data_IF_860140262198
#
_entry.id   IF_860140262198
#
_cell.length_a   1.000
_cell.length_b   1.000
_cell.length_c   1.000
_cell.angle_alpha   90.00
_cell.angle_beta   90.00
_cell.angle_gamma   90.00
#
_symmetry.space_group_name_H-M   'P 1'
#
loop_
_entity.id
_entity.type
_entity.pdbx_description
1 polymer ?
#
# COMPACT_ATOMS: atom_id res chain seq x y z
N UNK A 1 -29.51 -62.58 18.47
CA UNK A 1 -29.76 -61.29 17.96
C UNK A 1 -28.94 -60.00 18.06
N UNK A 2 -27.98 -59.58 17.33
CA UNK A 2 -27.14 -58.42 17.62
C UNK A 2 -27.69 -57.35 17.50
N UNK A 3 -27.59 -56.72 18.52
CA UNK A 3 -27.84 -55.05 18.37
C UNK A 3 -26.44 -54.55 18.10
N UNK A 4 -25.95 -53.64 17.03
CA UNK A 4 -25.04 -52.98 17.40
C UNK A 4 -25.71 -51.60 17.30
N UNK A 5 -25.16 -50.96 18.67
CA UNK A 5 -25.53 -49.47 18.69
C UNK A 5 -24.02 -48.97 18.56
N UNK A 6 -24.19 -48.24 17.57
CA UNK A 6 -23.77 -47.32 16.46
C UNK A 6 -23.62 -45.93 17.33
N UNK A 7 -22.38 -45.40 18.72
CA UNK A 7 -22.34 -44.29 18.65
C UNK A 7 -21.47 -43.56 18.10
N UNK A 8 -22.18 -42.78 17.53
CA UNK A 8 -22.09 -41.45 16.57
C UNK A 8 -20.51 -41.00 17.72
N UNK A 9 -19.26 -40.39 17.34
CA UNK A 9 -18.56 -39.68 17.56
C UNK A 9 -18.99 -38.29 17.26
N UNK A 10 -19.80 -37.59 17.96
CA UNK A 10 -19.93 -36.12 17.30
C UNK A 10 -18.21 -35.56 18.03
N UNK A 11 -17.46 -35.39 16.30
CA UNK A 11 -16.60 -34.84 16.24
C UNK A 11 -16.96 -33.18 16.44
N UNK A 12 -16.43 -32.71 17.23
CA UNK A 12 -16.52 -31.16 17.88
C UNK A 12 -15.71 -30.66 16.62
N UNK A 13 -16.55 -30.23 15.81
CA UNK A 13 -15.29 -28.63 14.31
C UNK A 13 -15.19 -27.85 15.40
N UNK A 14 -13.94 -27.42 15.71
CA UNK A 14 -13.63 -26.47 16.09
C UNK A 14 -13.96 -25.61 14.66
N UNK A 15 -14.62 -24.33 14.73
CA UNK A 15 -13.89 -23.98 13.34
C UNK A 15 -12.69 -23.54 12.91
N UNK A 16 -12.20 -23.98 11.96
CA UNK A 16 -10.37 -24.03 11.89
C UNK A 16 -11.02 -22.60 11.38
N UNK A 17 -10.64 -21.41 12.47
CA UNK A 17 -10.61 -19.96 11.91
C UNK A 17 -9.70 -19.75 10.67
N UNK A 18 -10.36 -20.19 8.86
CA UNK A 18 -9.60 -19.78 7.93
C UNK A 18 -8.65 -18.16 8.41
N UNK A 19 -7.54 -18.17 8.75
CA UNK A 19 -6.78 -17.46 8.89
C UNK A 19 -6.50 -16.44 7.61
N UNK A 20 -7.26 -15.72 6.64
CA UNK A 20 -6.68 -15.05 6.04
C UNK A 20 -5.63 -13.72 6.32
N UNK A 21 -4.45 -14.01 5.62
CA UNK A 21 -3.17 -13.41 5.30
C UNK A 21 -3.56 -11.86 6.62
N UNK A 22 -2.77 -11.78 7.78
CA UNK A 22 -3.54 -10.94 8.96
C UNK A 22 -3.63 -9.41 8.66
N UNK A 23 -4.88 -9.29 9.56
CA UNK A 23 -5.19 -7.57 8.93
C UNK A 23 -4.89 -7.29 10.72
N UNK A 24 -3.13 -6.70 10.64
CA UNK A 24 -2.80 -5.80 11.50
C UNK A 24 -3.33 -4.03 12.07
N UNK A 25 -3.93 -3.88 12.71
CA UNK A 25 -4.54 -2.73 13.13
C UNK A 25 -5.12 -2.08 11.86
N UNK A 26 -6.24 -3.40 11.37
CA UNK A 26 -6.88 -3.32 9.84
C UNK A 26 -6.72 -2.94 8.38
N UNK A 27 -5.29 -2.40 8.43
CA UNK A 27 -4.46 -2.94 7.26
C UNK A 27 -3.97 -3.96 7.04
N UNK A 28 -4.32 -4.23 5.81
CA UNK A 28 -3.80 -5.70 4.82
C UNK A 28 -2.26 -5.84 4.94
N UNK A 29 -1.87 -6.89 5.45
CA UNK A 29 -0.56 -7.28 5.08
C UNK A 29 -0.79 -8.36 3.47
N UNK A 30 -0.25 -7.39 2.54
CA UNK A 30 -0.29 -8.05 1.19
C UNK A 30 0.49 -9.37 0.89
N UNK A 31 1.95 -9.16 1.22
CA UNK A 31 2.51 -9.80 1.67
C UNK A 31 2.78 -11.18 2.24
N UNK A 32 1.82 -10.66 3.48
CA UNK A 32 1.82 -12.00 4.66
C UNK A 32 3.06 -12.25 5.39
N UNK A 33 3.55 -10.92 5.67
CA UNK A 33 4.96 -11.57 6.86
C UNK A 33 4.95 -10.58 7.91
N UNK A 34 3.80 -10.89 8.34
CA UNK A 34 3.59 -10.15 9.24
C UNK A 34 4.06 -8.85 9.54
N UNK A 35 4.04 -8.12 8.84
CA UNK A 35 4.84 -6.67 8.77
C UNK A 35 4.36 -5.43 7.49
N UNK A 36 3.37 -4.57 8.10
CA UNK A 36 2.86 -3.60 7.39
C UNK A 36 4.01 -2.70 6.91
N UNK A 37 4.74 -2.33 6.22
CA UNK A 37 5.01 -1.20 5.57
C UNK A 37 4.33 -0.10 4.32
N UNK A 38 4.07 0.80 4.82
CA UNK A 38 3.85 2.06 3.88
C UNK A 38 4.50 2.97 3.45
N UNK A 39 4.83 2.84 2.18
CA UNK A 39 5.72 4.01 1.17
C UNK A 39 5.13 5.17 0.98
N UNK A 40 5.30 6.32 1.36
CA UNK A 40 5.10 7.34 0.64
C UNK A 40 6.04 8.23 -0.09
N UNK A 41 5.96 8.47 -1.41
CA UNK A 41 6.48 9.09 -2.19
C UNK A 41 6.34 10.23 -2.82
N UNK A 42 6.93 11.52 -2.87
CA UNK A 42 6.31 12.36 -3.23
C UNK A 42 7.29 13.89 -3.32
N UNK A 43 6.65 15.34 -3.24
CA UNK A 43 7.60 16.25 -3.44
C UNK A 43 7.70 16.82 -1.70
N UNK A 44 7.93 17.68 -1.65
CA UNK A 44 8.07 18.37 -0.23
C UNK A 44 7.21 18.56 0.79
N UNK A 45 6.11 18.25 0.23
CA UNK A 45 4.56 17.94 1.37
C UNK A 45 4.98 16.63 1.56
N UNK A 46 5.20 15.96 1.88
CA UNK A 46 5.93 14.19 1.63
C UNK A 46 7.16 14.34 2.96
N UNK A 47 8.03 14.87 2.33
CA UNK A 47 9.43 15.35 2.74
C UNK A 47 9.07 15.73 4.65
N UNK A 48 8.01 16.82 4.22
CA UNK A 48 7.66 17.61 5.45
C UNK A 48 8.00 18.82 5.87
N UNK A 49 8.64 19.51 4.68
CA UNK A 49 9.19 20.63 4.32
C UNK A 49 8.19 21.92 4.95
N UNK A 50 8.62 22.57 6.26
CA UNK A 50 7.78 23.75 6.81
C UNK A 50 7.22 23.30 8.66
N UNK A 51 7.66 21.88 8.06
CA UNK A 51 7.28 21.41 10.08
C UNK A 51 8.02 21.54 11.08
N UNK A 52 8.03 22.96 11.53
CA UNK A 52 8.79 23.64 12.68
C UNK A 52 9.20 22.68 13.81
N UNK A 53 8.85 21.63 14.22
CA UNK A 53 8.42 20.79 14.99
C UNK A 53 9.43 19.98 14.73
N UNK A 54 10.27 19.80 13.69
CA UNK A 54 10.70 18.65 13.09
C UNK A 54 9.77 16.63 13.36
N UNK A 55 8.62 16.86 14.01
CA UNK A 55 7.41 15.29 13.71
C UNK A 55 7.53 14.86 12.30
N UNK A 56 8.38 14.81 11.63
CA UNK A 56 8.55 13.76 10.19
C UNK A 56 7.29 14.42 9.26
N UNK A 57 6.53 15.48 9.11
CA UNK A 57 5.51 16.63 9.02
C UNK A 57 4.51 15.21 8.62
N UNK A 58 3.55 14.87 8.00
CA UNK A 58 2.31 14.07 7.88
C UNK A 58 2.39 13.10 8.05
N UNK A 59 3.72 12.25 7.76
CA UNK A 59 3.89 10.50 7.67
C UNK A 59 4.20 10.17 8.86
N UNK A 60 5.18 11.10 9.65
CA UNK A 60 5.52 10.92 10.92
C UNK A 60 4.59 10.73 12.22
N UNK A 61 3.57 11.97 11.79
CA UNK A 61 2.52 11.68 12.64
C UNK A 61 1.50 10.93 12.52
N UNK A 62 1.31 10.43 11.33
CA UNK A 62 0.64 9.31 11.31
C UNK A 62 1.38 7.98 11.59
N UNK A 63 2.20 7.65 11.55
CA UNK A 63 3.07 6.49 12.04
C UNK A 63 2.79 6.20 13.37
N UNK A 64 2.64 7.57 13.92
CA UNK A 64 2.52 7.58 15.77
C UNK A 64 1.05 7.29 16.21
N UNK A 65 0.55 7.20 15.20
CA UNK A 65 -1.21 6.30 15.11
C UNK A 65 -1.62 5.04 14.65
N UNK A 66 -0.30 4.48 14.61
CA UNK A 66 -0.37 2.94 14.23
C UNK A 66 0.92 2.36 15.30
N UNK A 67 0.69 1.12 16.51
CA UNK A 67 1.50 0.94 16.90
C UNK A 67 2.73 -0.65 15.74
N UNK A 68 2.37 -0.86 15.42
CA UNK A 68 3.22 -1.90 14.40
C UNK A 68 3.15 -1.40 13.09
N UNK A 69 2.56 -0.46 12.66
CA UNK A 69 2.68 -0.05 11.32
C UNK A 69 4.00 0.74 10.77
N UNK A 70 5.13 -0.08 10.01
CA UNK A 70 5.98 0.86 9.52
C UNK A 70 6.05 1.71 8.53
N UNK A 71 6.21 3.47 8.13
CA UNK A 71 6.04 4.09 7.80
C UNK A 71 6.95 4.94 6.92
N UNK A 72 7.07 4.64 5.80
CA UNK A 72 8.56 4.90 5.32
C UNK A 72 8.31 6.13 4.18
N UNK A 73 9.26 7.56 4.76
CA UNK A 73 8.95 8.30 4.24
C UNK A 73 9.86 8.98 2.90
N UNK A 74 9.74 8.96 1.57
CA UNK A 74 11.16 8.87 0.82
C UNK A 74 10.27 10.28 -0.10
N UNK A 75 9.92 11.61 0.72
CA UNK A 75 9.72 12.86 -0.03
C UNK A 75 11.01 13.17 -0.80
N UNK A 76 10.98 13.74 -1.42
CA UNK A 76 12.09 14.61 -2.22
C UNK A 76 11.62 15.83 -2.47
N UNK A 77 11.99 16.81 -1.64
CA UNK A 77 11.84 18.51 -2.31
C UNK A 77 11.63 18.89 -4.08
N UNK A 78 11.12 19.39 -4.25
CA UNK A 78 10.98 20.14 -5.93
C UNK A 78 10.99 19.13 -6.65
N UNK A 79 10.45 17.46 -6.72
CA UNK A 79 10.47 16.86 -7.38
C UNK A 79 9.12 16.77 -8.26
N UNK A 80 9.31 16.44 -9.20
CA UNK A 80 8.36 16.13 -10.55
C UNK A 80 7.20 15.16 -10.92
N UNK A 81 6.50 15.40 -11.22
CA UNK A 81 5.92 14.01 -11.69
C UNK A 81 6.86 13.07 -12.68
N UNK A 82 7.25 13.84 -13.64
CA UNK A 82 8.29 12.99 -14.77
C UNK A 82 9.68 12.95 -13.86
N UNK A 83 10.23 13.49 -12.88
CA UNK A 83 10.66 13.72 -12.21
C UNK A 83 10.92 12.13 -11.24
N UNK A 84 9.95 11.94 -10.47
CA UNK A 84 9.29 10.75 -10.00
C UNK A 84 9.26 9.58 -10.80
N UNK A 85 8.26 9.87 -11.68
CA UNK A 85 8.97 8.65 -12.89
C UNK A 85 9.75 8.25 -13.07
N UNK A 86 10.53 8.98 -13.31
CA UNK A 86 12.83 8.76 -13.82
C UNK A 86 13.49 7.64 -13.07
N UNK A 87 12.99 8.32 -12.06
CA UNK A 87 13.70 8.22 -10.68
C UNK A 87 13.31 7.08 -10.38
N UNK A 88 12.14 6.37 -10.61
CA UNK A 88 11.72 4.77 -10.48
C UNK A 88 11.65 3.99 -11.24
N UNK A 89 12.27 4.46 -12.61
CA UNK A 89 12.21 3.55 -13.73
C UNK A 89 14.13 3.37 -13.68
N UNK A 90 14.76 4.38 -13.53
CA UNK A 90 16.32 3.89 -13.19
C UNK A 90 16.69 3.34 -11.51
N UNK A 91 16.04 3.47 -10.89
CA UNK A 91 16.38 2.71 -9.21
C UNK A 91 15.74 1.23 -9.73
N UNK A 92 14.91 0.68 -9.58
CA UNK A 92 14.06 -0.46 -10.23
C UNK A 92 14.51 -1.28 -11.48
N UNK A 93 15.17 -0.66 -12.45
CA UNK A 93 15.73 -1.17 -13.27
C UNK A 93 17.37 -1.72 -13.34
N UNK A 94 17.52 -0.51 -12.06
CA UNK A 94 19.13 -1.03 -12.10
C UNK A 94 19.54 -2.41 -10.32
N UNK A 95 18.51 -2.07 -9.61
CA UNK A 95 17.88 -3.52 -9.04
C UNK A 95 17.98 -4.72 -9.05
N UNK A 96 18.45 -4.95 -10.47
CA UNK A 96 19.17 -6.77 -10.66
C UNK A 96 20.42 -6.81 -9.64
N UNK A 97 21.32 -6.09 -9.18
CA UNK A 97 22.81 -6.95 -8.25
C UNK A 97 22.09 -5.71 -6.72
N UNK A 98 21.60 -6.16 -6.03
CA UNK A 98 22.13 -5.37 -4.48
C UNK A 98 20.62 -4.95 -3.78
N UNK A 99 21.26 -4.57 -2.33
CA UNK A 99 20.41 -3.63 -1.55
C UNK A 99 19.14 -3.42 -1.74
N UNK A 100 19.15 -2.09 -2.83
CA UNK A 100 17.81 -1.93 -2.98
C UNK A 100 16.48 -2.46 -3.35
N UNK A 101 16.57 -4.19 -3.52
CA UNK A 101 15.76 -4.93 -4.30
C UNK A 101 14.98 -5.46 -2.59
N UNK A 102 15.76 -5.35 -2.04
CA UNK A 102 15.03 -5.49 -0.42
C UNK A 102 14.03 -4.67 0.87
N UNK A 103 14.54 -3.28 -0.11
CA UNK A 103 13.50 -1.82 0.36
C UNK A 103 12.66 -2.09 -0.62
N UNK A 104 11.91 -2.67 -1.48
CA UNK A 104 10.74 -2.52 -2.11
C UNK A 104 10.43 -3.54 -2.29
N UNK A 105 10.96 -4.95 -2.01
CA UNK A 105 10.25 -6.80 -1.94
C UNK A 105 9.07 -6.61 -1.00
N UNK A 106 8.94 -5.59 -0.22
CA UNK A 106 8.10 -5.81 0.74
C UNK A 106 7.19 -4.65 1.40
N UNK A 107 6.56 -4.64 0.20
CA UNK A 107 5.64 -2.98 0.26
C UNK A 107 4.36 -3.47 0.54
N UNK A 108 3.57 -3.16 1.15
CA UNK A 108 1.81 -3.43 1.30
C UNK A 108 1.16 -2.10 0.47
N UNK A 109 1.80 -1.03 0.56
CA UNK A 109 1.18 -0.13 0.29
C UNK A 109 1.70 1.52 -0.03
N UNK A 110 1.94 1.80 -1.10
CA UNK A 110 2.83 3.31 -1.70
C UNK A 110 1.73 3.89 -2.25
N UNK A 111 1.72 5.06 -1.78
CA UNK A 111 1.10 6.26 -1.44
C UNK A 111 2.31 7.18 -2.10
N UNK A 112 1.34 7.92 -3.40
CA UNK A 112 1.90 8.54 -4.87
C UNK A 112 1.53 10.17 -3.87
N UNK A 113 2.18 11.63 -3.99
CA UNK A 113 1.89 12.53 -3.72
C UNK A 113 3.19 13.61 -4.49
N UNK A 114 2.85 14.10 -5.66
CA UNK A 114 3.50 14.96 -6.66
C UNK A 114 2.69 15.86 -7.93
N UNK A 115 3.22 16.95 -8.00
CA UNK A 115 2.65 17.70 -9.11
C UNK A 115 2.80 18.90 -8.92
N UNK A 116 3.00 19.26 -7.95
CA UNK A 116 2.99 21.15 -7.63
C UNK A 116 4.13 21.76 -8.47
N UNK A 117 5.23 21.12 -8.31
CA UNK A 117 6.24 21.59 -8.54
C UNK A 117 6.29 21.31 -10.37
N UNK A 118 5.46 20.81 -10.90
CA UNK A 118 5.31 20.59 -12.25
C UNK A 118 4.71 22.25 -12.98
N UNK A 119 3.86 23.04 -12.10
CA UNK A 119 3.52 24.32 -12.42
C UNK A 119 5.29 25.17 -12.61
N UNK A 120 5.68 24.82 -11.85
CA UNK A 120 7.52 26.04 -11.72
C UNK A 120 8.09 25.36 -13.31
N UNK A 121 8.07 24.21 -13.97
CA UNK A 121 8.69 23.59 -15.12
C UNK A 121 7.76 23.86 -16.37
N UNK A 122 6.54 24.58 -16.16
CA UNK A 122 5.90 24.92 -17.32
C UNK A 122 5.10 23.26 -17.91
N UNK A 123 4.96 22.91 -16.91
CA UNK A 123 4.05 21.15 -18.23
C UNK A 123 3.04 21.72 -17.71
N UNK A 124 1.97 21.18 -18.74
CA UNK A 124 0.90 21.42 -18.96
C UNK A 124 0.00 19.98 -18.07
N UNK A 125 -0.57 20.34 -17.06
CA UNK A 125 -1.77 19.57 -16.55
C UNK A 125 -1.75 17.94 -17.17
N UNK A 126 -1.92 18.10 -18.20
CA UNK A 126 -2.27 16.78 -18.93
C UNK A 126 -0.93 15.84 -19.49
N UNK A 127 0.29 16.47 -19.05
CA UNK A 127 1.29 16.09 -19.12
C UNK A 127 1.78 15.68 -17.54
N UNK A 128 1.45 15.95 -16.58
CA UNK A 128 1.37 15.56 -15.54
C UNK A 128 0.61 14.26 -15.10
N UNK A 129 -0.77 14.44 -15.01
CA UNK A 129 -1.24 13.20 -15.17
C UNK A 129 -1.10 12.48 -16.01
N UNK A 130 -0.32 12.42 -17.11
CA UNK A 130 -0.14 10.94 -18.01
C UNK A 130 1.63 10.31 -17.60
N UNK A 131 2.09 11.18 -16.85
CA UNK A 131 3.52 10.67 -15.83
C UNK A 131 2.85 10.47 -14.79
N UNK A 132 2.26 10.88 -13.82
CA UNK A 132 1.56 9.62 -12.85
C UNK A 132 0.80 8.68 -13.13
N UNK A 133 0.09 8.03 -14.42
CA UNK A 133 -0.77 7.12 -14.70
C UNK A 133 0.77 6.15 -15.21
N UNK A 134 1.87 6.91 -16.01
CA UNK A 134 2.73 6.19 -16.55
C UNK A 134 3.42 5.22 -15.30
N UNK A 135 3.87 5.91 -14.01
CA UNK A 135 4.54 5.34 -13.11
C UNK A 135 3.69 4.53 -12.11
N UNK A 136 1.58 4.56 -12.10
CA UNK A 136 1.88 3.68 -11.54
C UNK A 136 1.64 2.78 -12.50
N UNK A 137 1.21 2.71 -13.54
CA UNK A 137 1.22 1.49 -14.20
C UNK A 137 2.33 0.55 -14.61
N UNK A 138 3.68 1.24 -14.32
CA UNK A 138 5.30 0.94 -14.33
C UNK A 138 5.24 -0.08 -12.82
N UNK A 139 5.17 0.68 -12.00
CA UNK A 139 4.78 -0.24 -10.57
C UNK A 139 4.07 -1.59 -10.21
N UNK A 140 2.84 -1.24 -10.77
CA UNK A 140 2.09 -2.32 -10.49
C UNK A 140 2.83 -3.59 -11.17
N UNK A 141 3.62 -3.37 -12.81
CA UNK A 141 3.92 -4.46 -13.43
C UNK A 141 4.97 -5.04 -12.60
N UNK A 142 6.00 -3.87 -11.92
CA UNK A 142 7.42 -4.17 -11.37
C UNK A 142 7.47 -4.17 -10.40
N UNK A 143 6.57 -4.09 -9.31
CA UNK A 143 6.61 -4.65 -8.14
C UNK A 143 5.96 -5.94 -7.43
N UNK A 144 4.99 -5.79 -8.40
CA UNK A 144 4.29 -7.65 -8.26
C UNK A 144 5.48 -8.51 -9.05
N UNK A 145 6.30 -8.28 -10.03
CA UNK A 145 7.14 -9.45 -10.32
C UNK A 145 8.07 -9.42 -9.31
N UNK A 146 8.36 -9.09 -8.39
CA UNK A 146 9.79 -9.07 -7.35
C UNK A 146 8.67 -9.30 -6.13
N UNK A 147 7.76 -9.47 -5.47
CA UNK A 147 6.92 -10.29 -4.87
C UNK A 147 5.35 -10.47 -4.83
N UNK A 148 5.28 -11.66 -5.85
CA UNK A 148 4.35 -11.62 -5.94
C UNK A 148 2.82 -11.20 -5.88
N UNK A 149 2.62 -10.91 -4.87
CA UNK A 149 1.80 -10.14 -4.26
C UNK A 149 2.12 -8.15 -4.62
N UNK A 150 1.99 -7.72 -5.91
CA UNK A 150 2.59 -6.01 -5.30
C UNK A 150 2.00 -5.05 -4.62
N UNK A 151 2.05 -3.96 -4.17
CA UNK A 151 1.93 -3.02 -3.01
C UNK A 151 0.53 -2.42 -3.77
N UNK A 152 -0.52 -1.85 -2.68
CA UNK A 152 -1.30 -1.49 -3.09
C UNK A 152 -1.21 -0.19 -3.36
N UNK A 153 -1.32 0.59 -4.83
CA UNK A 153 -0.87 2.03 -5.01
C UNK A 153 -1.95 3.00 -4.81
N UNK A 154 -1.43 4.10 -4.29
CA UNK A 154 -2.81 5.10 -3.85
C UNK A 154 -1.98 6.31 -4.85
N UNK A 155 -2.54 6.78 -5.35
CA UNK A 155 -2.68 8.30 -5.67
C UNK A 155 -3.19 9.60 -4.65
N UNK A 156 -2.36 10.21 -3.98
CA UNK A 156 -2.94 11.45 -3.62
C UNK A 156 -3.57 12.84 -4.43
N UNK A 157 -4.79 12.97 -4.23
CA UNK A 157 -4.70 14.88 -4.79
C UNK A 157 -4.14 15.82 -4.14
N UNK A 158 -3.25 16.77 -4.36
CA UNK A 158 -3.10 17.42 -4.16
C UNK A 158 -3.84 18.72 -2.65
N UNK A 159 -3.17 19.09 -2.14
CA UNK A 159 -3.65 20.22 -0.90
C UNK A 159 -4.05 21.37 -1.86
N UNK A 160 -4.91 22.11 -1.43
CA UNK A 160 -4.85 23.57 -1.48
C UNK A 160 -3.83 24.38 -1.13
N UNK A 161 -3.33 25.56 -1.82
CA UNK A 161 -2.85 26.47 -1.16
C UNK A 161 -2.64 27.70 -1.33
N UNK A 162 -2.64 28.95 -0.54
CA UNK A 162 -2.86 29.89 -0.69
C UNK A 162 -2.34 31.22 -2.03
N UNK A 163 -1.38 30.57 -2.71
CA UNK A 163 -0.92 30.92 -3.83
C UNK A 163 -2.02 31.08 -5.24
N UNK A 164 -2.69 32.35 -5.00
CA UNK A 164 -3.38 32.47 -6.28
C UNK A 164 -3.00 32.33 -7.64
N UNK A 165 -1.48 32.05 -8.22
CA UNK A 165 -1.06 31.83 -9.24
C UNK A 165 -0.50 30.24 -9.33
N UNK A 166 -1.00 29.81 -8.38
CA UNK A 166 -0.35 28.23 -8.56
C UNK A 166 -1.64 27.16 -8.86
N UNK A 167 -3.00 27.72 -7.08
CA UNK A 167 -4.26 27.33 -7.36
C UNK A 167 -5.32 26.73 -8.32
N UNK A 168 -5.04 27.52 -9.86
CA UNK A 168 -5.60 27.04 -11.08
C UNK A 168 -4.81 25.81 -11.19
N UNK A 169 -3.61 25.80 -10.94
CA UNK A 169 -3.18 24.59 -12.18
C UNK A 169 -3.12 23.47 -10.97
N UNK A 170 -3.29 23.30 -9.52
CA UNK A 170 -3.47 22.43 -8.76
C UNK A 170 -4.84 21.92 -8.32
N UNK A 171 -5.87 22.65 -8.64
CA UNK A 171 -7.14 22.19 -8.69
C UNK A 171 -7.57 21.47 -10.47
N UNK A 172 -7.28 21.94 -11.21
CA UNK A 172 -6.83 21.41 -12.58
C UNK A 172 -6.32 19.76 -12.52
N UNK A 173 -5.16 19.73 -11.87
CA UNK A 173 -4.46 18.29 -11.41
C UNK A 173 -5.55 17.64 -10.68
N UNK A 174 -5.90 18.01 -10.16
CA UNK A 174 -6.95 17.35 -8.57
C UNK A 174 -8.28 16.54 -9.26
N UNK A 175 -8.98 17.45 -10.74
CA UNK A 175 -9.88 17.30 -11.50
C UNK A 175 -9.31 16.04 -12.20
N UNK A 176 -8.41 16.00 -12.57
CA UNK A 176 -8.01 14.84 -13.66
C UNK A 176 -7.37 13.57 -12.63
N UNK A 177 -6.66 14.20 -11.61
CA UNK A 177 -6.41 12.65 -10.07
C UNK A 177 -7.89 11.90 -10.41
N UNK A 178 -8.74 12.84 -10.20
CA UNK A 178 -10.08 12.03 -9.30
C UNK A 178 -10.90 11.47 -10.63
N UNK A 179 -10.62 12.34 -11.84
CA UNK A 179 -11.45 11.87 -13.27
C UNK A 179 -10.49 10.14 -13.40
N UNK A 180 -9.43 9.87 -13.43
CA UNK A 180 -8.45 8.95 -13.82
C UNK A 180 -9.20 7.97 -12.00
N UNK A 181 -9.05 7.78 -11.29
CA UNK A 181 -9.51 7.13 -9.81
C UNK A 181 -11.27 6.71 -10.47
N UNK A 182 -12.13 7.44 -11.01
CA UNK A 182 -13.13 7.39 -10.77
C UNK A 182 -13.14 6.16 -12.14
N UNK A 183 -12.59 5.81 -13.22
CA UNK A 183 -11.97 5.22 -14.34
C UNK A 183 -11.23 3.80 -14.02
N UNK A 184 -11.01 3.78 -12.64
CA UNK A 184 -10.21 2.60 -12.27
C UNK A 184 -8.63 2.48 -12.15
N UNK A 185 -8.43 3.31 -12.49
CA UNK A 185 -6.85 3.80 -13.07
C UNK A 185 -5.84 3.17 -12.00
N UNK A 186 -6.26 3.98 -10.64
CA UNK A 186 -5.38 3.86 -9.28
C UNK A 186 -6.74 3.84 -8.17
N UNK A 187 -6.67 3.51 -7.15
CA UNK A 187 -7.71 3.93 -5.80
C UNK A 187 -6.60 5.15 -5.43
N UNK A 188 -7.43 6.08 -5.18
CA UNK A 188 -7.23 7.94 -4.76
C UNK A 188 -7.56 7.87 -3.54
N UNK A 189 -6.66 9.03 -2.50
CA UNK A 189 -6.84 9.26 -1.51
C UNK A 189 -7.11 11.02 -1.83
N UNK A 190 -7.92 10.92 -0.93
CA UNK A 190 -8.72 12.73 -1.45
C UNK A 190 -7.68 13.63 -0.31
N UNK A 191 -6.77 14.26 -0.42
CA UNK A 191 -6.28 15.43 0.37
C UNK A 191 -6.39 17.12 0.24
N UNK A 192 -7.62 17.19 -1.33
CA UNK A 192 -7.70 18.23 -1.82
C UNK A 192 -8.70 19.50 -1.13
N UNK A 193 -8.15 19.75 0.27
CA UNK A 193 -8.67 20.69 0.86
C UNK A 193 -7.47 21.86 1.34
N UNK A 194 -8.04 22.85 2.36
CA UNK A 194 -6.88 23.67 3.24
C UNK A 194 -7.03 23.23 4.38
N UNK A 195 -5.62 23.18 4.38
CA UNK A 195 -4.85 22.98 5.86
C UNK A 195 -4.01 24.55 6.28
N UNK A 196 -3.58 24.45 7.53
CA UNK A 196 -2.74 25.56 8.32
C UNK A 196 -1.69 25.24 7.21
N UNK A 197 -1.63 26.42 6.50
CA UNK A 197 0.20 26.93 6.34
C UNK A 197 0.78 27.96 6.74
N UNK A 198 2.22 27.84 6.39
CA UNK A 198 2.99 28.30 7.08
C UNK A 198 2.54 29.59 6.03
N UNK A 199 2.48 30.99 7.07
CA UNK A 199 2.54 32.55 6.75
C UNK A 199 3.58 32.52 5.75
N UNK A 200 5.09 32.36 6.07
CA UNK A 200 6.21 32.84 4.97
C UNK A 200 6.21 32.24 3.33
N UNK A 201 5.30 31.09 3.30
CA UNK A 201 5.49 30.36 1.81
C UNK A 201 3.78 30.49 0.91
N UNK A 202 2.83 30.40 1.86
CA UNK A 202 1.44 30.20 1.45
C UNK A 202 1.34 28.72 0.48
N UNK A 203 2.29 27.58 0.84
CA UNK A 203 2.24 26.93 0.32
C UNK A 203 2.68 25.33 1.12
N UNK A 204 3.56 25.27 2.27
CA UNK A 204 4.06 23.83 2.74
C UNK A 204 2.66 24.00 4.25
N UNK A 205 2.26 23.33 4.68
CA UNK A 205 1.43 22.95 6.26
C UNK A 205 2.63 23.52 7.18
N UNK A 206 1.83 24.32 7.84
CA UNK A 206 2.37 24.20 9.11
C UNK A 206 2.42 22.72 10.08
N UNK A 207 3.04 23.14 11.46
CA UNK A 207 2.54 21.85 12.53
C UNK A 207 1.23 21.33 12.37
N UNK A 208 0.15 22.27 12.84
CA UNK A 208 -1.19 22.08 12.92
C UNK A 208 -1.34 21.67 11.51
N UNK A 209 -0.97 21.74 10.05
CA UNK A 209 -1.97 21.75 8.54
C UNK A 209 -1.33 20.20 8.93
N UNK A 210 -0.03 19.78 9.26
CA UNK A 210 0.54 18.24 8.81
C UNK A 210 -0.18 17.32 10.10
N UNK A 211 -0.73 18.13 11.33
CA UNK A 211 -1.54 16.61 12.10
C UNK A 211 -2.37 16.75 11.43
N UNK A 212 -3.15 17.59 11.11
CA UNK A 212 -4.88 17.95 10.27
C UNK A 212 -4.68 16.69 8.47
N UNK A 213 -3.30 16.51 7.81
CA UNK A 213 -3.26 15.83 7.28
C UNK A 213 -3.33 14.43 7.40
N UNK A 214 -2.37 14.47 8.38
CA UNK A 214 -2.22 13.08 9.04
C UNK A 214 -3.30 12.43 9.42
N UNK A 215 -4.47 13.04 10.38
CA UNK A 215 -5.65 12.65 10.53
C UNK A 215 -6.63 11.73 9.40
N UNK A 216 -6.35 12.52 8.36
CA UNK A 216 -7.07 12.62 6.97
C UNK A 216 -6.37 11.27 6.81
N UNK A 217 -5.23 11.34 6.41
CA UNK A 217 -4.84 9.81 5.65
C UNK A 217 -5.18 8.72 6.73
N UNK A 218 -5.01 8.96 7.87
CA UNK A 218 -5.48 7.58 9.23
C UNK A 218 -7.25 7.39 8.62
N UNK A 219 -8.16 8.16 8.80
CA UNK A 219 -9.49 8.31 8.53
C UNK A 219 -9.12 7.55 6.84
N UNK A 220 -8.60 8.53 5.77
CA UNK A 220 -8.43 7.27 4.71
C UNK A 220 -8.38 5.68 4.66
N UNK A 221 -7.31 5.53 5.15
CA UNK A 221 -6.53 3.79 5.73
C UNK A 221 -7.59 3.11 6.63
N UNK A 222 -7.96 3.85 7.88
CA UNK A 222 -9.08 3.09 8.25
C UNK A 222 -10.50 2.62 8.02
N UNK A 223 -11.11 3.54 7.08
CA UNK A 223 -11.86 3.94 6.65
C UNK A 223 -12.57 2.98 5.21
N UNK A 224 -11.11 3.22 3.93
CA UNK A 224 -11.38 2.75 2.71
C UNK A 224 -11.02 1.58 2.33
N UNK A 225 -9.54 1.48 2.99
CA UNK A 225 -9.07 -0.30 2.83
C UNK A 225 -9.44 -1.05 3.31
N UNK A 226 -10.12 -1.33 4.33
CA UNK A 226 -11.80 -2.12 4.92
C UNK A 226 -12.66 -2.60 3.87
N UNK A 227 -12.88 -1.45 2.49
CA UNK A 227 -13.82 -1.87 1.75
C UNK A 227 -12.87 -2.34 0.65
N UNK A 228 -11.60 -2.02 -0.05
CA UNK A 228 -10.76 -2.42 -0.92
C UNK A 228 -10.26 -3.75 -0.72
N UNK A 229 -10.70 -4.37 0.87
CA UNK A 229 -10.36 -5.56 0.84
C UNK A 229 -10.74 -6.64 -0.45
N UNK A 230 -11.68 -6.46 -0.84
CA UNK A 230 -12.95 -7.72 -0.66
C UNK A 230 -12.97 -7.70 -2.49
N UNK A 231 -12.02 -7.88 -3.64
CA UNK A 231 -11.84 -7.53 -4.65
C UNK A 231 -10.38 -8.19 -5.42
N UNK A 232 -9.57 -8.46 -4.65
CA UNK A 232 -7.90 -8.72 -4.81
C UNK A 232 -8.15 -10.56 -3.73
N UNK A 233 -8.97 -10.81 -3.77
CA UNK A 233 -8.87 -11.60 -2.56
C UNK A 233 -10.10 -12.92 -2.81
N UNK A 234 -9.26 -13.50 -3.82
CA UNK A 234 -9.33 -15.28 -4.05
C UNK A 234 -8.88 -16.09 -3.19
N UNK A 235 -9.60 -16.91 -2.48
CA UNK A 235 -8.91 -18.11 -1.31
C UNK A 235 -9.92 -18.94 -1.67
N UNK A 236 -9.36 -19.92 -2.75
CA UNK A 236 -10.29 -20.86 -3.73
C UNK A 236 -10.24 -22.07 -3.10
N UNK A 237 -9.45 -22.48 -2.01
CA UNK A 237 -9.42 -23.82 -1.30
C UNK A 237 -9.92 -22.98 0.37
N UNK A 238 -9.98 -21.74 0.73
CA UNK A 238 -10.58 -21.82 1.81
C UNK A 238 -9.35 -22.06 3.11
N UNK A 239 -7.88 -21.77 2.59
CA UNK A 239 -7.30 -21.92 3.58
C UNK A 239 -6.50 -21.14 4.30
N UNK A 240 -6.79 -19.73 4.21
CA UNK A 240 -5.91 -18.37 4.61
C UNK A 240 -5.41 -17.87 4.21
N UNK A 241 -4.25 -18.80 2.78
CA UNK A 241 -3.55 -18.14 2.17
C UNK A 241 -4.14 -17.55 0.80
N UNK A 242 -3.83 -16.70 0.34
CA UNK A 242 -4.96 -16.00 -1.01
C UNK A 242 -4.44 -16.58 -2.17
N UNK A 243 -5.01 -16.86 -3.34
CA UNK A 243 -4.73 -17.44 -4.46
C UNK A 243 -3.41 -17.04 -4.77
N UNK A 244 -2.88 -15.91 -4.88
CA UNK A 244 -1.93 -14.91 -5.44
C UNK A 244 -0.61 -15.39 -4.53
N UNK A 245 -0.97 -15.25 -3.49
CA UNK A 245 0.40 -15.51 -2.46
C UNK A 245 0.37 -16.86 -2.66
N UNK A 246 -0.21 -17.86 -2.68
CA UNK A 246 0.33 -19.19 -3.20
C UNK A 246 0.70 -19.37 -4.13
N UNK A 247 0.61 -18.78 -5.46
CA UNK A 247 1.08 -19.40 -6.40
C UNK A 247 2.27 -18.33 -6.84
N UNK A 248 2.16 -17.02 -6.15
CA UNK A 248 3.52 -16.19 -6.49
C UNK A 248 5.14 -16.62 -5.73
N UNK A 249 3.99 -16.63 -4.32
CA UNK A 249 5.22 -16.75 -2.74
C UNK A 249 5.80 -18.15 -2.68
N UNK A 250 4.87 -18.75 -2.18
CA UNK A 250 5.20 -20.48 -1.60
C UNK A 250 5.14 -21.49 -3.08
N UNK A 251 4.31 -20.79 -4.23
CA UNK A 251 4.69 -22.02 -5.13
C UNK A 251 3.22 -23.12 -5.03
N UNK A 252 2.62 -22.61 -4.16
CA UNK A 252 1.49 -23.71 -3.77
C UNK A 252 0.50 -23.94 -4.59
N UNK A 253 -0.81 -25.04 -4.74
CA UNK A 253 -1.49 -25.14 -5.22
C UNK A 253 -2.95 -24.45 -4.85
N UNK A 254 -3.53 -23.14 -5.43
CA UNK A 254 -4.50 -22.53 -4.66
C UNK A 254 -5.93 -23.26 -4.91
N UNK A 255 -6.01 -24.45 -5.13
CA UNK A 255 -7.37 -25.02 -5.28
C UNK A 255 -7.17 -26.37 -4.17
N UNK A 256 -5.89 -26.34 -3.09
CA UNK A 256 -5.52 -27.37 -2.50
C UNK A 256 -4.90 -26.64 -1.01
N UNK A 257 -5.76 -26.63 0.25
CA UNK A 257 -5.46 -25.97 1.13
C UNK A 257 -4.10 -26.96 2.06
N UNK A 258 -3.79 -28.23 1.36
CA UNK A 258 -2.58 -28.77 2.09
C UNK A 258 -1.79 -28.95 0.81
N UNK A 259 -1.03 -28.49 -0.02
CA UNK A 259 -0.34 -28.78 -1.41
C UNK A 259 0.50 -29.84 -1.28
N UNK A 260 1.26 -29.93 -0.13
CA UNK A 260 2.69 -30.85 -0.11
C UNK A 260 1.96 -32.36 0.30
N UNK A 261 1.05 -32.18 0.94
CA UNK A 261 -0.08 -33.64 1.89
C UNK A 261 0.75 -34.08 2.83
N UNK A 262 1.25 -32.90 3.61
CA UNK A 262 1.92 -33.54 4.85
C UNK A 262 0.89 -33.50 6.25
N UNK A 263 -0.38 -33.27 5.86
CA UNK A 263 -1.46 -32.77 7.13
C UNK A 263 -1.52 -31.36 7.79
N UNK A 264 -0.76 -30.55 6.97
CA UNK A 264 -0.85 -29.09 7.37
C UNK A 264 -1.36 -28.05 6.43
N UNK A 265 -2.01 -27.07 6.57
CA UNK A 265 -2.65 -26.70 5.71
C UNK A 265 -1.50 -25.25 4.95
N UNK A 266 -1.38 -25.10 3.86
CA UNK A 266 0.01 -24.13 3.40
C UNK A 266 -0.31 -22.73 4.08
N UNK A 267 -1.85 -22.26 4.60
CA UNK A 267 -1.97 -21.16 5.21
C UNK A 267 -1.44 -21.47 6.51
N UNK A 268 -1.76 -22.32 7.25
CA UNK A 268 -1.41 -22.85 8.62
C UNK A 268 0.47 -22.60 9.09
N UNK A 269 1.11 -23.60 7.90
CA UNK A 269 2.25 -23.63 7.88
C UNK A 269 2.73 -22.06 7.83
N UNK A 270 2.47 -21.39 6.85
CA UNK A 270 2.60 -19.87 6.37
C UNK A 270 2.53 -18.89 7.40
N UNK A 271 1.60 -19.12 8.32
CA UNK A 271 0.99 -17.87 8.66
C UNK A 271 1.28 -18.33 10.48
N UNK A 272 1.20 -19.71 10.55
CA UNK A 272 0.99 -19.85 12.21
C UNK A 272 2.70 -19.90 12.35
N UNK A 273 3.34 -21.70 11.47
CA UNK A 273 4.27 -21.93 12.14
C UNK A 273 5.81 -21.44 11.60
N UNK A 274 5.73 -21.09 10.41
CA UNK A 274 6.22 -20.45 9.67
C UNK A 274 7.29 -21.85 9.07
N UNK A 275 6.59 -22.55 8.19
CA UNK A 275 7.41 -23.81 7.41
C UNK A 275 6.98 -23.40 6.24
N UNK A 276 7.75 -24.38 5.40
CA UNK A 276 7.56 -24.15 3.82
C UNK A 276 6.29 -25.20 2.92
N UNK A 277 5.39 -24.32 3.01
CA UNK A 277 3.99 -25.13 2.42
C UNK A 277 4.40 -25.96 1.13
N UNK A 278 5.37 -26.20 0.55
CA UNK A 278 6.01 -26.94 -0.88
C UNK A 278 6.69 -27.83 -0.30
N UNK A 279 7.37 -28.33 0.88
CA UNK A 279 8.14 -29.12 1.21
C UNK A 279 7.36 -29.71 2.54
N UNK A 280 6.69 -31.11 2.04
CA UNK A 280 6.22 -31.74 3.02
C UNK A 280 7.09 -32.60 4.08
N UNK A 281 8.59 -32.39 4.09
CA UNK A 281 9.57 -32.69 5.25
C UNK A 281 9.91 -30.87 6.29
N UNK A 282 9.53 -29.83 5.94
CA UNK A 282 9.19 -29.00 6.71
C UNK A 282 7.80 -28.74 7.01
N UNK A 283 7.40 -29.29 8.63
CA UNK A 283 6.55 -28.78 8.85
C UNK A 283 6.67 -29.05 10.67
N UNK A 284 5.17 -28.71 11.34
CA UNK A 284 5.57 -27.99 12.93
C UNK A 284 5.59 -29.17 13.54
#
# INVERSE_FOLDING_TARGET
>A
MKKYILTAALLLLWPIAVFSCPQIEGLIDYNCDQQIRCTFTGDSIVKGVGDRLDLGGFVGRLETKFNTVNMINLGVPGITTLGLYRGFLKNLNKAEEGATKKKTKNLDCLVIYVGTNDYWQNKPVKKSIRNIKRLVSYLNTKLAESTGVGPKIFVSTLIKTDRSFQQPFISALNKQIRKAAKHGIFPMLNMDQHYPLNKSDHLHPNPKGYTRMANRFYKYIKGKMKNLQLADRSDNDSDGLYDQVESLLFATDSSKADTDGDGYSDGDEVLTYGTDPADSSSHP
#
